data_IF_852957392001
#
_entry.id   IF_852957392001
#
_cell.length_a   1.000
_cell.length_b   1.000
_cell.length_c   1.000
_cell.angle_alpha   90.00
_cell.angle_beta   90.00
_cell.angle_gamma   90.00
#
_symmetry.space_group_name_H-M   'P 1'
#
loop_
_entity.id
_entity.type
_entity.pdbx_description
1 polymer ?
#
# COMPACT_ATOMS: atom_id res chain seq x y z
N UNK A 1 50.22 -19.32 -5.85
CA UNK A 1 49.66 -19.46 -4.51
C UNK A 1 48.21 -19.76 -4.64
N UNK A 2 47.76 -20.97 -4.16
CA UNK A 2 46.65 -21.11 -4.08
C UNK A 2 45.46 -20.69 -3.07
N UNK A 3 44.18 -19.63 -3.09
CA UNK A 3 43.50 -19.35 -2.36
C UNK A 3 42.86 -20.22 -1.77
N UNK A 4 43.24 -19.78 -0.18
CA UNK A 4 42.54 -20.87 0.84
C UNK A 4 41.26 -21.00 0.64
N UNK A 5 40.56 -22.58 0.57
CA UNK A 5 39.27 -22.59 0.17
C UNK A 5 38.58 -23.28 1.27
N UNK A 6 37.19 -24.22 1.69
CA UNK A 6 37.18 -24.67 2.53
C UNK A 6 35.51 -25.21 1.43
N UNK A 7 34.93 -26.30 2.21
CA UNK A 7 33.86 -26.74 1.73
C UNK A 7 32.29 -26.42 2.44
N UNK A 8 31.41 -25.72 2.08
CA UNK A 8 30.35 -24.86 2.76
C UNK A 8 29.51 -26.53 3.57
N UNK A 9 29.29 -26.31 5.32
CA UNK A 9 28.81 -27.29 5.98
C UNK A 9 27.01 -27.46 5.46
N UNK A 10 26.44 -25.76 4.41
CA UNK A 10 24.94 -26.45 4.55
C UNK A 10 24.71 -27.12 3.07
N UNK A 11 25.84 -26.26 1.87
CA UNK A 11 25.78 -26.42 0.85
C UNK A 11 26.57 -27.82 0.19
N UNK A 12 27.29 -27.99 0.52
CA UNK A 12 28.44 -28.96 0.38
C UNK A 12 29.33 -28.46 -0.92
N UNK A 13 29.05 -26.93 -1.20
CA UNK A 13 29.93 -26.38 -2.65
C UNK A 13 31.23 -25.99 -1.71
N UNK A 14 32.09 -26.09 -2.62
CA UNK A 14 33.81 -25.37 -2.31
C UNK A 14 33.29 -23.97 -2.47
N UNK A 15 34.21 -23.23 -1.45
CA UNK A 15 34.11 -21.65 -1.35
C UNK A 15 35.58 -21.55 -0.90
N UNK A 16 35.98 -20.24 -1.49
CA UNK A 16 36.83 -19.20 -0.98
C UNK A 16 36.55 -18.39 -0.09
N UNK A 17 37.72 -18.36 0.84
CA UNK A 17 37.51 -17.78 2.19
C UNK A 17 37.34 -16.31 2.15
N UNK A 18 37.79 -15.81 0.93
CA UNK A 18 37.86 -14.25 0.65
C UNK A 18 36.84 -13.78 -0.21
N UNK A 19 35.92 -14.72 -0.67
CA UNK A 19 34.51 -14.36 -1.11
C UNK A 19 33.33 -14.66 -0.24
N UNK A 20 33.29 -14.92 1.31
CA UNK A 20 32.74 -15.00 2.15
C UNK A 20 32.29 -13.56 2.72
N UNK A 21 30.61 -13.33 2.33
CA UNK A 21 29.68 -12.32 2.80
C UNK A 21 29.70 -12.67 4.42
N UNK A 22 30.11 -11.71 5.16
CA UNK A 22 29.92 -11.46 6.42
C UNK A 22 30.37 -12.83 7.48
N UNK A 23 31.16 -13.47 6.71
CA UNK A 23 31.31 -14.98 7.17
C UNK A 23 30.44 -16.01 6.76
N UNK A 24 30.06 -15.55 6.07
CA UNK A 24 29.13 -16.52 5.30
C UNK A 24 28.94 -16.75 3.45
N UNK A 25 28.71 -18.56 3.80
CA UNK A 25 28.38 -18.80 2.06
C UNK A 25 27.51 -18.26 1.20
N UNK A 26 28.21 -17.51 0.36
CA UNK A 26 27.32 -16.73 -0.87
C UNK A 26 26.32 -17.38 -1.82
N UNK A 27 26.42 -18.64 -1.77
CA UNK A 27 25.90 -19.48 -2.24
C UNK A 27 24.02 -20.46 -1.72
N UNK A 28 24.53 -20.25 -0.04
CA UNK A 28 23.01 -20.52 1.08
C UNK A 28 22.98 -19.71 2.43
N UNK A 29 23.73 -18.89 2.78
CA UNK A 29 23.86 -18.50 3.41
C UNK A 29 24.62 -18.91 5.12
N UNK A 30 25.45 -20.00 4.71
CA UNK A 30 25.45 -20.94 6.02
C UNK A 30 26.59 -20.05 6.61
N UNK A 31 26.72 -20.07 7.94
CA UNK A 31 27.92 -19.61 8.62
C UNK A 31 28.96 -20.37 9.15
N UNK A 32 29.82 -19.77 8.68
CA UNK A 32 31.34 -20.66 9.07
C UNK A 32 31.80 -20.36 10.34
N UNK A 33 31.05 -19.34 11.36
CA UNK A 33 31.52 -19.05 12.80
C UNK A 33 30.57 -19.75 13.71
N UNK A 34 31.27 -20.71 14.50
CA UNK A 34 30.19 -20.72 15.69
C UNK A 34 30.13 -19.71 16.78
N UNK A 35 28.39 -19.40 16.95
CA UNK A 35 28.22 -18.20 18.13
C UNK A 35 29.60 -17.94 19.03
N UNK A 36 29.68 -16.80 18.59
CA UNK A 36 30.11 -15.80 19.92
C UNK A 36 29.37 -14.15 19.69
N UNK A 37 28.13 -14.13 20.03
CA UNK A 37 27.82 -13.04 20.61
C UNK A 37 27.70 -11.79 19.87
N UNK A 38 26.87 -11.19 19.39
CA UNK A 38 26.46 -9.95 18.93
C UNK A 38 26.29 -9.75 17.48
N UNK A 39 25.33 -9.88 16.91
CA UNK A 39 24.40 -8.72 15.74
C UNK A 39 23.38 -8.61 16.28
N UNK A 40 23.01 -7.22 16.57
CA UNK A 40 21.25 -7.07 16.95
C UNK A 40 20.21 -7.08 15.59
N UNK A 41 19.93 -8.30 15.68
CA UNK A 41 18.27 -8.49 15.00
C UNK A 41 17.91 -7.40 14.15
N UNK A 42 18.69 -7.68 12.67
CA UNK A 42 17.79 -7.17 11.52
C UNK A 42 17.26 -8.36 10.97
N UNK A 43 16.32 -9.30 11.94
CA UNK A 43 15.63 -10.41 11.00
C UNK A 43 14.42 -10.38 10.87
N UNK A 44 13.45 -9.60 10.94
CA UNK A 44 12.08 -9.19 10.62
C UNK A 44 11.76 -9.51 9.60
N UNK A 45 11.94 -11.07 9.49
CA UNK A 45 12.06 -11.36 8.25
C UNK A 45 10.24 -11.14 7.49
N UNK A 46 10.05 -10.34 6.96
CA UNK A 46 8.96 -9.83 6.10
C UNK A 46 8.03 -11.27 5.97
N UNK A 47 6.87 -11.40 6.98
CA UNK A 47 6.40 -12.55 7.19
C UNK A 47 5.50 -13.00 5.88
N UNK A 48 5.18 -14.10 4.60
CA UNK A 48 4.20 -13.96 3.97
C UNK A 48 2.69 -13.55 3.61
N UNK A 49 2.36 -13.36 5.07
CA UNK A 49 1.12 -12.55 5.36
C UNK A 49 1.53 -10.91 5.69
N UNK A 50 2.69 -10.26 5.83
CA UNK A 50 2.99 -9.31 5.99
C UNK A 50 3.35 -8.42 4.70
N UNK A 51 4.10 -9.41 3.28
CA UNK A 51 4.28 -9.00 2.44
C UNK A 51 2.84 -9.16 1.61
N UNK A 52 2.09 -9.92 1.79
CA UNK A 52 0.33 -10.06 0.76
C UNK A 52 0.28 -8.74 1.59
N UNK A 53 0.07 -8.30 2.55
CA UNK A 53 -0.39 -7.04 3.17
C UNK A 53 0.30 -5.75 2.90
N UNK A 54 1.36 -5.65 2.48
CA UNK A 54 1.75 -4.73 1.69
C UNK A 54 1.80 -4.51 0.08
N UNK A 55 1.56 -5.76 -0.24
CA UNK A 55 1.45 -5.46 -1.69
C UNK A 55 0.16 -4.90 -1.79
N UNK A 56 -0.92 -4.98 -1.08
CA UNK A 56 -2.18 -4.79 -0.97
C UNK A 56 -2.59 -3.32 -0.76
N UNK A 57 -1.80 -2.84 0.47
CA UNK A 57 -1.75 -1.34 0.39
C UNK A 57 -1.28 -0.73 -0.60
N UNK A 58 -0.01 -1.21 -1.03
CA UNK A 58 0.56 -0.58 -2.43
C UNK A 58 -0.61 -0.34 -3.50
N UNK A 59 -1.17 -1.41 -3.65
CA UNK A 59 -2.21 -1.08 -4.64
C UNK A 59 -3.28 -0.75 -4.40
N UNK A 60 -3.86 -0.19 -3.10
CA UNK A 60 -4.89 0.68 -3.19
C UNK A 60 -4.21 1.90 -2.76
N UNK A 61 -3.11 2.64 -2.38
CA UNK A 61 -3.26 3.59 -2.48
C UNK A 61 -2.61 4.47 -3.96
N UNK A 62 -2.31 3.41 -4.90
CA UNK A 62 -1.73 3.57 -6.49
C UNK A 62 -3.27 3.86 -7.05
N UNK A 63 -4.51 2.63 -6.64
CA UNK A 63 -5.82 3.32 -6.82
C UNK A 63 -6.00 4.30 -6.76
N UNK A 64 -5.84 4.78 -5.70
CA UNK A 64 -6.47 6.28 -5.15
C UNK A 64 -5.66 7.39 -5.74
N UNK A 65 -4.49 7.16 -5.33
CA UNK A 65 -3.89 8.25 -6.26
C UNK A 65 -4.22 8.92 -7.28
N UNK A 66 -4.17 7.95 -8.34
CA UNK A 66 -4.96 8.11 -9.27
C UNK A 66 -6.12 8.57 -9.55
N UNK A 67 -6.71 8.62 -8.55
CA UNK A 67 -8.08 9.09 -8.25
C UNK A 67 -8.12 11.09 -7.73
N UNK A 68 -6.43 11.01 -6.95
CA UNK A 68 -6.16 12.43 -6.94
C UNK A 68 -7.16 12.56 -5.05
N UNK A 69 -6.67 10.91 -4.19
CA UNK A 69 -7.13 11.79 -3.09
C UNK A 69 -5.65 11.31 -2.50
N UNK A 70 -5.40 11.93 -1.43
CA UNK A 70 -4.76 12.05 -0.20
C UNK A 70 -4.09 10.79 0.32
N UNK A 71 -3.21 10.42 0.24
CA UNK A 71 -2.55 9.44 0.57
C UNK A 71 -2.53 8.76 2.05
N UNK A 72 -2.59 9.62 3.12
CA UNK A 72 -3.23 10.11 4.44
C UNK A 72 -4.34 9.83 4.19
N UNK A 73 -5.40 10.31 3.88
CA UNK A 73 -6.87 9.88 3.48
C UNK A 73 -7.18 8.33 3.28
N UNK A 74 -6.60 7.64 2.70
CA UNK A 74 -6.20 6.61 2.17
C UNK A 74 -5.97 5.93 3.59
N UNK A 75 -4.81 5.83 4.47
CA UNK A 75 -4.14 5.81 5.42
C UNK A 75 -5.50 5.39 6.63
N UNK A 76 -6.22 6.43 6.94
CA UNK A 76 -7.03 6.72 7.56
C UNK A 76 -8.42 5.94 7.66
N UNK A 77 -8.31 5.44 6.60
CA UNK A 77 -9.87 4.83 5.93
C UNK A 77 -9.28 3.40 6.52
N UNK A 78 -8.31 3.00 6.03
CA UNK A 78 -8.04 1.93 6.32
C UNK A 78 -8.04 1.09 7.73
N UNK A 79 -6.84 2.41 8.67
CA UNK A 79 -7.19 1.99 9.93
C UNK A 79 -8.28 2.15 10.30
N UNK A 80 -9.49 2.68 9.93
CA UNK A 80 -10.50 2.86 10.75
C UNK A 80 -11.45 1.49 10.04
N UNK A 81 -11.38 0.68 9.71
CA UNK A 81 -11.81 -0.20 8.76
C UNK A 81 -10.96 -1.34 9.10
N UNK A 82 -10.02 -1.64 9.66
CA UNK A 82 -9.32 -2.49 10.49
C UNK A 82 -9.71 -2.81 11.43
N UNK A 83 -10.44 -3.92 11.77
CA UNK A 83 -10.46 -4.58 12.81
C UNK A 83 -9.24 -5.17 13.27
N UNK A 84 -9.12 -5.60 14.91
CA UNK A 84 -7.71 -6.10 14.75
C UNK A 84 -7.51 -7.75 15.14
N UNK A 85 -8.69 -8.13 14.23
CA UNK A 85 -8.76 -9.79 14.10
C UNK A 85 -9.44 -10.73 13.20
N UNK A 86 -9.27 -9.49 12.31
CA UNK A 86 -9.50 -10.38 10.52
C UNK A 86 -8.08 -10.40 9.46
N UNK A 87 -7.29 -10.53 9.84
CA UNK A 87 -6.20 -11.02 8.85
C UNK A 87 -7.19 -11.50 7.34
N UNK A 88 -8.38 -11.30 7.40
CA UNK A 88 -8.73 -12.56 6.13
C UNK A 88 -9.23 -11.47 4.99
N UNK A 89 -8.64 -11.09 3.31
CA UNK A 89 -9.12 -10.41 2.52
C UNK A 89 -10.69 -10.26 2.47
N UNK A 90 -11.82 -11.36 2.70
CA UNK A 90 -12.60 -11.31 2.93
C UNK A 90 -13.51 -10.11 3.72
N UNK A 91 -12.93 -9.55 4.58
CA UNK A 91 -13.23 -8.08 5.40
C UNK A 91 -13.29 -6.98 4.38
N UNK A 92 -12.56 -6.77 3.63
CA UNK A 92 -12.10 -5.76 2.73
C UNK A 92 -13.89 -5.81 1.62
N UNK A 93 -14.42 -6.26 1.72
CA UNK A 93 -14.87 -6.57 1.10
C UNK A 93 -17.21 -5.40 1.14
N UNK A 94 -16.76 -5.30 2.41
CA UNK A 94 -17.76 -4.84 3.18
C UNK A 94 -17.24 -3.24 3.01
N UNK A 95 -16.27 -2.68 3.07
CA UNK A 95 -15.24 -1.71 3.53
C UNK A 95 -15.92 -0.48 2.52
N UNK A 96 -16.80 0.38 2.86
CA UNK A 96 -17.10 1.21 1.78
C UNK A 96 -16.22 2.90 2.05
N UNK A 97 -15.97 3.38 0.63
CA UNK A 97 -15.03 4.64 0.68
C UNK A 97 -15.76 6.09 0.43
N UNK A 98 -15.50 6.50 0.66
CA UNK A 98 -16.41 7.86 0.30
C UNK A 98 -15.06 9.10 0.63
N UNK A 99 -14.43 9.28 -0.70
CA UNK A 99 -13.22 10.44 -1.07
C UNK A 99 -13.41 11.73 -1.61
N UNK A 100 -13.54 12.89 -0.77
CA UNK A 100 -13.23 14.18 -1.69
C UNK A 100 -12.17 14.18 -2.47
N UNK A 101 -12.23 14.50 -3.64
CA UNK A 101 -11.13 14.42 -4.46
C UNK A 101 -11.38 15.93 -5.05
N UNK A 102 -10.01 16.10 -5.92
CA UNK A 102 -9.82 17.32 -6.44
C UNK A 102 -10.49 17.75 -7.72
N UNK A 103 -11.81 18.63 -8.51
CA UNK A 103 -11.64 18.15 -9.47
C UNK A 103 -10.57 18.80 -10.88
N UNK A 104 -10.80 17.63 -11.67
CA UNK A 104 -10.10 17.77 -12.87
C UNK A 104 -9.75 18.74 -14.27
N UNK A 105 -9.24 19.02 -15.30
CA UNK A 105 -9.36 20.12 -16.30
C UNK A 105 -10.74 19.70 -16.87
N UNK A 106 -10.80 18.21 -17.35
CA UNK A 106 -12.24 18.23 -18.09
C UNK A 106 -13.72 18.63 -16.93
N UNK A 107 -13.41 18.34 -15.52
CA UNK A 107 -14.31 18.65 -14.35
C UNK A 107 -14.96 20.39 -14.73
N UNK A 108 -13.84 21.28 -14.91
CA UNK A 108 -13.91 22.46 -14.67
C UNK A 108 -14.82 23.18 -15.92
N UNK A 109 -14.53 22.55 -16.81
CA UNK A 109 -14.60 23.24 -18.02
C UNK A 109 -16.28 22.88 -18.70
N UNK A 110 -16.91 20.85 -18.54
CA UNK A 110 -17.88 21.20 -18.25
C UNK A 110 -18.99 21.15 -17.45
N UNK A 111 -20.12 21.51 -17.52
CA UNK A 111 -21.64 21.46 -16.72
C UNK A 111 -21.99 20.36 -15.91
N UNK A 112 -21.99 20.24 -14.57
CA UNK A 112 -22.27 19.45 -14.19
C UNK A 112 -23.85 19.66 -13.34
N UNK A 113 -24.63 18.63 -12.95
CA UNK A 113 -25.48 18.69 -11.86
C UNK A 113 -25.15 17.90 -11.00
N UNK A 114 -25.73 18.61 -9.93
CA UNK A 114 -25.55 18.41 -8.22
C UNK A 114 -26.75 17.80 -7.81
N UNK A 115 -26.17 16.57 -6.76
CA UNK A 115 -26.55 15.55 -6.79
C UNK A 115 -27.74 15.69 -5.38
N UNK A 116 -27.73 16.74 -4.92
CA UNK A 116 -28.43 17.42 -3.82
C UNK A 116 -29.87 17.99 -4.18
N UNK A 117 -29.70 19.05 -4.98
CA UNK A 117 -30.58 20.05 -5.31
C UNK A 117 -31.03 19.89 -6.72
N UNK A 118 -30.10 19.09 -7.82
CA UNK A 118 -30.31 19.12 -9.16
C UNK A 118 -29.77 20.14 -10.31
N UNK A 119 -29.47 21.17 -9.56
CA UNK A 119 -29.05 22.06 -10.09
C UNK A 119 -27.48 22.53 -11.10
N UNK A 120 -27.34 22.84 -12.05
CA UNK A 120 -26.12 23.25 -12.64
C UNK A 120 -25.14 24.03 -12.23
N UNK A 121 -24.00 23.22 -12.30
CA UNK A 121 -23.13 24.54 -12.12
C UNK A 121 -21.69 24.40 -13.14
N UNK A 122 -20.65 25.56 -13.09
CA UNK A 122 -19.96 25.12 -13.86
C UNK A 122 -17.89 25.44 -12.92
N UNK A 123 -18.21 26.14 -11.80
CA UNK A 123 -17.21 26.44 -11.30
C UNK A 123 -17.80 26.27 -10.06
N UNK A 124 -16.74 25.79 -9.14
CA UNK A 124 -16.79 25.49 -7.57
C UNK A 124 -17.15 24.06 -7.59
N UNK A 125 -17.69 24.05 -6.42
CA UNK A 125 -18.24 22.53 -5.94
C UNK A 125 -17.31 21.58 -5.50
N UNK A 126 -17.92 20.72 -4.96
CA UNK A 126 -16.84 19.20 -4.37
C UNK A 126 -16.89 18.31 -5.70
N UNK A 127 -16.30 17.38 -5.45
CA UNK A 127 -16.22 16.50 -6.62
C UNK A 127 -16.28 14.81 -5.17
N UNK A 128 -16.81 14.25 -4.89
CA UNK A 128 -17.30 13.05 -4.32
C UNK A 128 -16.99 11.32 -4.68
N UNK A 129 -15.94 10.77 -4.73
CA UNK A 129 -15.63 9.82 -5.41
C UNK A 129 -16.45 8.40 -4.07
N UNK A 130 -17.11 7.52 -4.08
CA UNK A 130 -17.57 6.43 -3.65
C UNK A 130 -17.32 5.24 -3.97
N UNK A 131 -17.73 4.02 -3.10
CA UNK A 131 -17.92 3.05 -3.71
C UNK A 131 -17.15 1.84 -2.74
N UNK A 132 -17.21 0.87 -3.20
CA UNK A 132 -16.41 -0.60 -2.43
C UNK A 132 -15.12 -0.94 -2.90
N UNK A 133 -14.35 -0.90 -1.89
CA UNK A 133 -12.93 -1.52 -2.07
C UNK A 133 -12.60 -2.93 -3.12
N UNK A 134 -13.46 -4.00 -3.37
CA UNK A 134 -13.75 -4.87 -3.85
C UNK A 134 -14.09 -4.44 -5.67
N UNK A 135 -14.71 -3.63 -5.48
CA UNK A 135 -15.95 -3.41 -7.12
C UNK A 135 -14.51 -2.32 -7.36
N UNK A 136 -14.35 -2.38 -8.70
CA UNK A 136 -13.32 -1.04 -9.81
C UNK A 136 -14.03 -0.02 -9.83
N UNK A 137 -15.85 -0.26 -10.04
CA UNK A 137 -16.64 0.46 -10.71
C UNK A 137 -16.90 1.72 -9.16
N UNK A 138 -16.65 2.75 -9.43
CA UNK A 138 -16.37 4.02 -8.21
C UNK A 138 -17.58 4.93 -8.62
N UNK A 139 -18.42 6.04 -7.64
CA UNK A 139 -19.19 6.21 -8.42
C UNK A 139 -18.79 8.03 -8.11
N UNK A 140 -19.09 8.44 -8.94
CA UNK A 140 -18.64 10.06 -8.87
C UNK A 140 -19.99 10.96 -8.81
N UNK A 141 -19.81 11.71 -7.13
CA UNK A 141 -21.09 12.68 -7.49
C UNK A 141 -20.45 13.98 -7.34
N UNK A 142 -20.92 14.97 -7.68
CA UNK A 142 -20.80 16.39 -7.47
C UNK A 142 -21.71 17.01 -6.65
N UNK A 143 -21.39 17.39 -6.33
CA UNK A 143 -21.86 18.41 -5.58
C UNK A 143 -21.82 20.28 -5.54
N UNK A 144 -22.89 21.14 -5.87
CA UNK A 144 -22.83 22.18 -5.79
C UNK A 144 -22.07 23.78 -4.35
N UNK A 145 -21.49 24.33 -4.76
CA UNK A 145 -21.01 25.61 -3.71
C UNK A 145 -21.75 25.46 -2.24
N UNK A 146 -23.33 25.77 -3.04
CA UNK A 146 -24.41 25.60 -1.77
C UNK A 146 -24.99 24.93 -1.00
N UNK A 147 -24.45 23.30 -1.79
CA UNK A 147 -24.65 22.37 -1.08
C UNK A 147 -23.61 21.51 -0.02
N UNK A 148 -22.62 22.12 -0.72
CA UNK A 148 -20.98 21.45 -0.17
C UNK A 148 -20.52 22.58 0.87
N UNK A 149 -21.70 23.77 1.26
CA UNK A 149 -21.44 24.53 2.36
C UNK A 149 -21.88 24.31 3.77
N UNK A 150 -23.05 23.65 3.37
CA UNK A 150 -24.39 22.90 4.26
C UNK A 150 -23.91 21.90 5.71
N UNK A 151 -22.46 21.65 5.36
CA UNK A 151 -21.91 20.43 6.12
C UNK A 151 -20.49 20.71 6.80
N UNK A 152 -20.65 21.67 7.47
CA UNK A 152 -20.00 22.34 8.68
C UNK A 152 -20.22 22.71 9.62
#
# INVERSE_FOLDING_TARGET
>A
MHAPHTTCPGCREEVFLDELIGGRCPLCGCSFEEDEEGTEEFDEAIERADLAYLVFHYFLFKKFDRLGVEPLRVLQMITRNEDPGTDSPAAFEKVKYSFEVPMNLLDRVRPKRCHDCGKFFLRGGKKVVSGTLVRPQHTTRYHCDTCSGRGQ
#
